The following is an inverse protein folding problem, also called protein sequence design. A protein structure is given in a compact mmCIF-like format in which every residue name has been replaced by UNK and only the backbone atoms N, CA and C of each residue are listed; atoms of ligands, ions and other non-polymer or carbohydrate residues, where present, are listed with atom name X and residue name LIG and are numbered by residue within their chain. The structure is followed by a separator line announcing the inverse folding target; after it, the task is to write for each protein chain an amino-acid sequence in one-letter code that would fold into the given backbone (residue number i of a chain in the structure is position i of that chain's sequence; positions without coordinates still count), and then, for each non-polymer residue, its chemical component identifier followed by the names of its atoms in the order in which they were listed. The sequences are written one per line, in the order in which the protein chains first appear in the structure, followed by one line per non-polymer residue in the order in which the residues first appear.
data_IF_397430567139
#
_entry.id   IF_397430567139
#
_cell.length_a   1.000
_cell.length_b   1.000
_cell.length_c   1.000
_cell.angle_alpha   90.00
_cell.angle_beta   90.00
_cell.angle_gamma   90.00
#
_symmetry.space_group_name_H-M   'P 1'
#
loop_
_entity.id
_entity.type
_entity.pdbx_description
1 polymer ?
#
# COMPACT_ATOMS: atom_id res chain seq x y z
N UNK A 1 -29.34 -17.02 -48.64
CA UNK A 1 -29.39 -16.83 -47.46
C UNK A 1 -28.84 -17.65 -46.08
N UNK A 2 -29.59 -18.81 -46.06
CA UNK A 2 -29.08 -19.57 -44.48
C UNK A 2 -27.92 -20.23 -44.94
N UNK A 3 -27.30 -20.59 -46.29
CA UNK A 3 -26.01 -21.46 -46.51
C UNK A 3 -25.08 -19.72 -46.32
N UNK A 4 -25.21 -18.54 -46.88
CA UNK A 4 -24.71 -17.93 -46.65
C UNK A 4 -24.18 -17.46 -45.31
N UNK A 5 -25.26 -17.27 -44.40
CA UNK A 5 -25.30 -17.17 -43.06
C UNK A 5 -24.30 -18.39 -42.46
N UNK A 6 -24.34 -19.32 -42.80
CA UNK A 6 -23.68 -20.31 -42.33
C UNK A 6 -22.02 -20.58 -42.50
N UNK A 7 -21.77 -20.07 -43.87
CA UNK A 7 -20.18 -19.83 -44.49
C UNK A 7 -19.42 -18.57 -43.96
N UNK A 8 -20.29 -17.23 -43.37
CA UNK A 8 -19.92 -15.78 -43.13
C UNK A 8 -19.93 -16.39 -41.34
N UNK A 9 -20.55 -17.39 -40.68
CA UNK A 9 -20.65 -17.35 -39.38
C UNK A 9 -19.07 -18.86 -38.93
N UNK A 10 -18.71 -19.61 -39.88
CA UNK A 10 -17.82 -20.52 -40.39
C UNK A 10 -16.60 -19.94 -40.28
N UNK A 11 -16.49 -18.92 -40.89
CA UNK A 11 -14.90 -17.94 -41.24
C UNK A 11 -14.43 -17.15 -40.06
N UNK A 12 -15.29 -16.99 -39.42
CA UNK A 12 -14.79 -16.52 -37.82
C UNK A 12 -14.22 -17.40 -36.47
N UNK A 13 -15.01 -18.45 -36.78
CA UNK A 13 -14.67 -19.44 -35.77
C UNK A 13 -13.58 -20.17 -36.37
N UNK A 14 -13.05 -20.53 -37.47
CA UNK A 14 -11.83 -21.22 -38.02
C UNK A 14 -10.39 -20.08 -37.73
N UNK A 15 -10.92 -18.91 -38.28
CA UNK A 15 -9.78 -18.10 -37.42
C UNK A 15 -9.48 -18.11 -36.12
N UNK A 16 -10.14 -18.06 -35.36
CA UNK A 16 -10.19 -18.31 -33.56
C UNK A 16 -9.93 -19.36 -33.38
N UNK A 17 -9.85 -20.45 -33.92
CA UNK A 17 -9.50 -21.86 -33.49
C UNK A 17 -8.00 -22.02 -33.82
N UNK A 18 -7.42 -21.49 -34.82
CA UNK A 18 -6.21 -21.08 -35.18
C UNK A 18 -5.30 -20.08 -34.61
N UNK A 19 -5.65 -19.11 -33.88
CA UNK A 19 -5.33 -18.43 -33.37
C UNK A 19 -4.85 -18.28 -31.99
N UNK A 20 -5.94 -18.89 -31.27
CA UNK A 20 -5.94 -18.65 -29.61
C UNK A 20 -5.20 -19.86 -29.88
N UNK A 21 -4.50 -21.07 -29.86
CA UNK A 21 -3.56 -21.82 -29.95
C UNK A 21 -2.22 -20.85 -29.95
N UNK A 22 -1.86 -20.28 -31.26
CA UNK A 22 -0.90 -19.53 -31.74
C UNK A 22 -0.26 -18.76 -30.24
N UNK A 23 -1.55 -17.65 -29.99
CA UNK A 23 -1.65 -16.95 -29.23
C UNK A 23 -0.42 -17.21 -27.86
N UNK A 24 -1.60 -17.88 -27.29
CA UNK A 24 -1.54 -19.32 -26.17
C UNK A 24 0.34 -19.48 -25.75
N UNK A 25 0.76 -20.66 -27.03
CA UNK A 25 1.97 -20.98 -27.26
C UNK A 25 2.90 -19.69 -27.25
N UNK A 26 2.54 -19.00 -27.97
CA UNK A 26 3.36 -17.54 -28.18
C UNK A 26 4.30 -16.60 -27.25
N UNK A 27 3.50 -17.15 -25.21
CA UNK A 27 3.89 -17.07 -24.47
C UNK A 27 4.72 -17.46 -23.96
N UNK A 28 5.42 -18.54 -24.40
CA UNK A 28 6.49 -19.58 -23.40
C UNK A 28 7.36 -19.74 -24.98
N UNK A 29 7.41 -19.55 -26.63
CA UNK A 29 8.19 -19.86 -27.27
C UNK A 29 7.93 -18.80 -28.45
N UNK A 30 9.20 -18.24 -29.34
CA UNK A 30 9.25 -17.05 -30.52
C UNK A 30 9.28 -18.47 -31.60
N UNK A 31 8.29 -17.95 -32.28
CA UNK A 31 8.21 -17.76 -33.68
C UNK A 31 8.83 -17.90 -34.60
N UNK A 32 9.93 -18.09 -35.85
CA UNK A 32 10.31 -18.18 -36.80
C UNK A 32 9.97 -16.71 -37.31
N UNK A 33 10.67 -15.99 -37.86
CA UNK A 33 10.80 -14.59 -38.44
C UNK A 33 9.77 -14.72 -39.56
N UNK A 34 8.62 -14.17 -39.31
CA UNK A 34 7.34 -13.57 -40.30
C UNK A 34 7.23 -12.61 -40.08
N UNK A 35 6.27 -11.80 -41.17
CA UNK A 35 5.93 -10.39 -41.30
C UNK A 35 4.58 -10.80 -40.34
N UNK A 36 4.55 -10.59 -39.38
CA UNK A 36 3.57 -10.53 -38.60
C UNK A 36 2.68 -9.15 -38.81
N UNK A 37 3.01 -8.17 -39.34
CA UNK A 37 2.34 -7.01 -39.54
C UNK A 37 1.34 -6.89 -40.59
N UNK A 38 1.59 -8.11 -41.56
CA UNK A 38 1.18 -8.84 -43.36
C UNK A 38 -0.04 -9.82 -43.04
N UNK A 39 0.61 -10.34 -41.95
CA UNK A 39 -0.64 -11.66 -40.84
C UNK A 39 -1.48 -11.02 -39.92
N UNK A 40 -1.22 -10.34 -39.26
CA UNK A 40 -2.32 -9.68 -38.54
C UNK A 40 -3.70 -8.61 -38.95
N UNK A 41 -2.71 -7.28 -39.66
CA UNK A 41 -3.06 -6.31 -40.34
C UNK A 41 -4.91 -6.81 -40.87
N UNK A 42 -4.55 -7.73 -41.53
CA UNK A 42 -5.87 -8.15 -42.57
C UNK A 42 -7.01 -8.68 -41.36
N UNK A 43 -6.48 -9.36 -40.52
CA UNK A 43 -7.01 -9.74 -39.31
C UNK A 43 -8.18 -8.95 -38.10
N UNK A 44 -7.12 -8.04 -38.25
CA UNK A 44 -8.16 -7.04 -37.13
C UNK A 44 -8.90 -5.95 -37.97
N UNK A 45 -8.32 -5.82 -39.30
CA UNK A 45 -9.43 -4.94 -39.96
C UNK A 45 -10.75 -5.82 -40.72
N UNK A 46 -10.53 -6.71 -40.81
CA UNK A 46 -11.75 -7.67 -41.06
C UNK A 46 -12.56 -8.03 -39.66
N UNK A 47 -13.95 -7.64 -39.29
CA UNK A 47 -14.94 -7.97 -38.46
C UNK A 47 -15.23 -9.42 -37.97
N UNK A 48 -13.96 -10.11 -37.76
CA UNK A 48 -14.08 -11.03 -37.66
C UNK A 48 -14.54 -11.40 -35.33
N UNK A 49 -14.51 -10.23 -35.12
CA UNK A 49 -15.03 -10.24 -33.51
C UNK A 49 -14.00 -9.74 -32.33
N UNK A 50 -14.03 -9.64 -31.36
CA UNK A 50 -13.49 -9.12 -29.91
C UNK A 50 -12.16 -10.18 -30.17
N UNK A 51 -12.66 -11.15 -29.70
CA UNK A 51 -11.67 -12.54 -29.57
C UNK A 51 -10.45 -12.73 -30.87
N UNK A 52 -10.82 -12.47 -32.15
CA UNK A 52 -9.47 -12.63 -32.58
C UNK A 52 -8.79 -11.21 -33.02
N UNK A 53 -9.45 -10.03 -32.74
CA UNK A 53 -8.55 -8.82 -31.89
C UNK A 53 -7.51 -8.77 -31.13
N UNK A 54 -8.39 -9.69 -29.68
CA UNK A 54 -7.61 -9.92 -28.82
C UNK A 54 -6.54 -10.86 -28.86
N UNK A 55 -6.30 -12.15 -29.47
CA UNK A 55 -5.29 -12.90 -29.62
C UNK A 55 -4.21 -12.50 -31.02
N UNK A 56 -4.54 -11.20 -32.38
CA UNK A 56 -3.80 -10.72 -32.79
C UNK A 56 -3.00 -9.87 -31.99
N UNK A 57 -3.69 -9.04 -30.90
CA UNK A 57 -2.53 -7.84 -30.29
C UNK A 57 -1.73 -9.19 -29.23
N UNK A 58 -2.58 -9.86 -28.30
CA UNK A 58 -1.54 -11.07 -27.70
C UNK A 58 -0.14 -11.46 -27.73
N UNK A 59 -0.64 -11.84 -29.58
CA UNK A 59 0.39 -12.56 -30.11
C UNK A 59 1.59 -11.49 -30.57
N UNK A 60 0.90 -10.16 -31.02
CA UNK A 60 1.87 -9.13 -31.13
C UNK A 60 2.79 -8.82 -30.18
N UNK A 61 2.26 -8.81 -28.77
CA UNK A 61 2.64 -8.12 -27.50
C UNK A 61 3.98 -9.09 -27.04
N UNK A 62 3.65 -10.34 -27.16
CA UNK A 62 4.63 -11.93 -27.08
C UNK A 62 5.50 -12.10 -27.35
N UNK A 63 5.36 -12.04 -29.08
CA UNK A 63 6.51 -11.64 -30.23
C UNK A 63 7.19 -10.38 -30.32
N UNK A 64 7.19 -9.37 -29.66
CA UNK A 64 7.61 -8.17 -29.56
C UNK A 64 9.17 -8.38 -29.75
N UNK A 65 9.40 -8.87 -28.57
CA UNK A 65 10.87 -9.42 -27.97
C UNK A 65 11.54 -9.56 -29.40
N UNK A 66 11.04 -10.65 -30.21
CA UNK A 66 12.20 -11.36 -31.14
C UNK A 66 11.87 -11.02 -32.54
N UNK A 67 10.73 -10.33 -32.48
CA UNK A 67 10.42 -9.45 -33.75
C UNK A 67 10.16 -8.35 -34.03
N UNK A 68 10.96 -7.12 -34.97
CA UNK A 68 10.46 -6.16 -35.38
C UNK A 68 9.22 -5.91 -36.40
N UNK A 69 8.57 -6.82 -37.03
CA UNK A 69 7.43 -6.77 -37.54
C UNK A 69 6.18 -6.60 -36.93
N UNK A 70 6.80 -7.36 -35.59
CA UNK A 70 5.54 -7.94 -34.44
C UNK A 70 5.52 -6.04 -33.44
N UNK A 71 6.40 -5.70 -33.15
CA UNK A 71 6.70 -4.68 -32.64
C UNK A 71 6.14 -3.39 -33.05
N UNK A 72 6.23 -3.63 -34.53
CA UNK A 72 5.73 -2.36 -35.53
C UNK A 72 4.53 -2.12 -35.95
N UNK A 73 3.73 -3.57 -35.88
CA UNK A 73 2.32 -3.70 -35.79
C UNK A 73 1.97 -3.30 -34.73
N UNK A 74 2.30 -3.64 -33.49
CA UNK A 74 1.97 -3.47 -32.02
C UNK A 74 1.67 -1.92 -32.05
N UNK A 75 3.03 -1.20 -32.29
CA UNK A 75 3.02 -0.22 -32.08
C UNK A 75 1.99 1.06 -33.02
N UNK A 76 1.68 0.77 -34.17
CA UNK A 76 0.45 1.10 -34.92
C UNK A 76 -0.64 1.27 -34.26
N UNK A 77 -0.81 -0.54 -33.55
CA UNK A 77 -2.04 -0.48 -32.42
C UNK A 77 -2.32 0.14 -31.21
N UNK A 78 -1.21 0.89 -31.15
CA UNK A 78 -1.09 1.49 -29.63
C UNK A 78 -1.42 3.38 -30.33
N UNK A 79 -1.91 3.51 -31.11
CA UNK A 79 -2.19 5.18 -31.64
C UNK A 79 -3.46 5.09 -30.95
N UNK A 80 -4.04 6.21 -30.15
CA UNK A 80 -5.61 6.44 -30.13
C UNK A 80 -6.53 6.20 -30.53
N UNK A 81 -6.83 6.40 -32.18
CA UNK A 81 -8.02 5.90 -32.58
C UNK A 81 -8.18 3.99 -32.61
N UNK A 82 -6.91 3.69 -32.32
CA UNK A 82 -7.21 2.18 -32.74
C UNK A 82 -7.25 1.51 -31.55
N UNK A 83 -6.63 2.02 -30.51
CA UNK A 83 -6.87 2.12 -29.08
C UNK A 83 -8.42 1.73 -28.36
N UNK A 84 -9.04 3.21 -29.09
CA UNK A 84 -10.50 3.23 -28.77
C UNK A 84 -11.37 2.22 -29.77
N UNK A 85 -11.06 1.76 -30.54
CA UNK A 85 -11.31 0.59 -31.03
C UNK A 85 -11.32 -0.99 -30.58
N UNK A 86 -10.50 -1.21 -29.82
CA UNK A 86 -10.12 -2.51 -28.84
C UNK A 86 -11.03 -2.52 -27.44
N UNK A 87 -11.50 -3.59 -27.44
CA UNK A 87 -12.46 -4.12 -26.28
C UNK A 87 -11.58 -4.01 -24.57
N UNK A 88 -12.18 -3.47 -23.60
CA UNK A 88 -11.69 -3.37 -22.27
C UNK A 88 -10.70 -4.41 -22.03
N UNK A 89 -11.32 -5.63 -22.59
CA UNK A 89 -10.03 -6.91 -22.27
C UNK A 89 -9.27 -6.94 -22.57
N UNK A 90 -8.86 -6.26 -23.96
CA UNK A 90 -7.29 -6.37 -24.88
C UNK A 90 -6.92 -5.38 -24.63
N UNK A 91 -7.34 -4.10 -23.75
CA UNK A 91 -6.95 -2.97 -23.24
C UNK A 91 -6.00 -3.26 -21.83
N UNK A 92 -6.69 -4.35 -21.01
CA UNK A 92 -6.15 -4.46 -20.06
C UNK A 92 -5.19 -5.61 -20.03
N UNK A 93 -5.01 -6.45 -20.92
CA UNK A 93 -4.27 -7.62 -21.27
C UNK A 93 -2.64 -6.67 -21.76
N UNK A 94 -3.17 -5.79 -22.47
CA UNK A 94 -1.85 -4.69 -23.37
C UNK A 94 -1.25 -4.12 -21.91
N UNK A 95 -1.94 -3.41 -20.85
CA UNK A 95 -1.40 -2.92 -19.63
C UNK A 95 -0.60 -4.04 -19.21
N UNK A 96 -1.36 -4.77 -18.92
CA UNK A 96 -0.62 -6.23 -17.67
C UNK A 96 0.42 -6.66 -18.52
N UNK A 97 0.55 -6.50 -19.69
CA UNK A 97 2.28 -7.25 -20.51
C UNK A 97 3.00 -6.16 -20.70
N UNK A 98 2.81 -4.82 -20.51
CA UNK A 98 3.31 -3.91 -20.84
C UNK A 98 5.15 -3.74 -20.83
N UNK A 99 5.51 -4.78 -19.69
CA UNK A 99 6.62 -5.26 -19.49
C UNK A 99 7.54 -5.97 -20.70
N UNK A 100 6.84 -6.67 -21.13
CA UNK A 100 7.17 -7.99 -22.37
C UNK A 100 7.60 -6.61 -23.41
N UNK A 101 6.93 -5.67 -24.03
CA UNK A 101 7.17 -5.19 -25.11
C UNK A 101 7.38 -3.59 -24.97
N UNK A 102 7.43 -2.82 -24.13
CA UNK A 102 8.02 -0.98 -24.16
C UNK A 102 8.73 -1.13 -24.69
N UNK A 103 9.60 -1.53 -24.38
CA UNK A 103 11.35 -1.69 -24.63
C UNK A 103 11.33 -1.97 -25.99
N UNK A 104 10.57 -2.34 -26.83
CA UNK A 104 10.64 -2.57 -28.91
C UNK A 104 9.67 -1.78 -29.07
N UNK A 105 8.80 -1.05 -28.45
CA UNK A 105 7.97 -0.07 -29.50
C UNK A 105 9.13 1.62 -29.00
N UNK A 106 8.11 1.97 -30.01
CA UNK A 106 8.75 3.62 -29.88
C UNK A 106 8.51 4.13 -28.58
N UNK A 107 9.23 5.37 -28.16
CA UNK A 107 8.89 6.39 -27.21
C UNK A 107 7.84 6.83 -26.87
N UNK A 108 7.48 7.70 -27.98
CA UNK A 108 6.62 8.19 -28.25
C UNK A 108 4.95 7.71 -28.26
N UNK A 109 4.92 6.14 -28.13
CA UNK A 109 3.95 5.29 -28.32
C UNK A 109 3.65 4.75 -27.01
N UNK A 110 4.83 4.26 -26.71
CA UNK A 110 4.33 3.85 -25.17
C UNK A 110 4.07 4.87 -24.03
N UNK A 111 4.68 6.37 -24.28
CA UNK A 111 4.16 7.67 -23.49
C UNK A 111 2.56 7.66 -23.93
N UNK A 112 1.98 7.83 -25.38
CA UNK A 112 0.59 8.16 -25.60
C UNK A 112 -0.13 6.95 -24.82
N UNK A 113 0.39 5.14 -25.37
CA UNK A 113 -0.60 4.15 -24.22
C UNK A 113 -0.50 4.08 -22.66
N UNK A 114 0.87 4.40 -22.39
CA UNK A 114 1.05 4.09 -20.69
C UNK A 114 0.66 4.83 -20.35
N UNK A 115 1.15 7.06 -20.38
CA UNK A 115 0.82 7.96 -19.70
C UNK A 115 -0.34 8.32 -19.86
N UNK A 116 -0.37 8.88 -21.37
CA UNK A 116 -1.66 9.15 -21.60
C UNK A 116 -3.10 8.85 -21.57
N UNK A 117 -3.15 7.48 -22.17
CA UNK A 117 -4.58 6.71 -22.45
C UNK A 117 -4.83 5.79 -20.84
N UNK A 118 -3.73 5.66 -20.10
CA UNK A 118 -3.30 4.67 -18.80
C UNK A 118 -4.11 6.03 -17.58
N UNK A 119 -3.39 7.29 -17.85
CA UNK A 119 -4.04 8.13 -16.86
C UNK A 119 -4.84 8.91 -17.03
N UNK A 120 -5.96 9.08 -17.97
CA UNK A 120 -7.12 9.32 -18.37
C UNK A 120 -8.02 7.99 -17.66
N UNK A 121 -7.49 6.80 -17.52
CA UNK A 121 -9.04 6.07 -17.20
C UNK A 121 -8.98 6.10 -15.29
N UNK A 122 -8.30 7.17 -14.62
CA UNK A 122 -8.33 7.29 -13.21
C UNK A 122 -8.84 8.77 -12.99
N UNK A 123 -9.51 9.33 -14.38
CA UNK A 123 -10.29 10.24 -14.45
C UNK A 123 -11.30 10.28 -13.12
N UNK A 124 -12.19 11.41 -12.41
CA UNK A 124 -13.25 11.34 -11.42
C UNK A 124 -14.44 10.46 -12.14
N UNK A 125 -14.69 10.93 -13.56
CA UNK A 125 -15.81 10.21 -14.05
C UNK A 125 -15.73 9.21 -14.75
N UNK A 126 -14.66 8.62 -14.82
CA UNK A 126 -14.24 7.55 -15.69
C UNK A 126 -14.04 6.26 -14.97
N UNK A 127 -13.64 6.59 -13.59
CA UNK A 127 -12.78 5.38 -12.75
C UNK A 127 -13.89 4.77 -12.43
N UNK A 128 -14.99 5.07 -12.26
CA UNK A 128 -16.08 4.27 -11.12
C UNK A 128 -16.56 3.32 -12.22
N UNK A 129 -16.35 3.33 -13.74
CA UNK A 129 -17.15 2.55 -14.81
C UNK A 129 -15.69 1.42 -15.02
N UNK A 130 -14.88 1.86 -14.60
CA UNK A 130 -13.79 1.58 -14.95
C UNK A 130 -12.16 0.90 -14.20
N UNK A 131 -13.10 0.29 -13.05
CA UNK A 131 -12.03 0.23 -11.99
C UNK A 131 -11.58 -1.46 -12.62
N UNK A 132 -11.63 -1.86 -13.05
CA UNK A 132 -10.87 -3.36 -13.84
C UNK A 132 -10.04 -2.89 -14.16
N UNK A 133 -10.31 -2.03 -15.85
CA UNK A 133 -9.11 -1.42 -16.22
C UNK A 133 -8.11 -0.91 -15.35
N UNK A 134 -8.43 0.18 -14.41
CA UNK A 134 -7.65 0.62 -13.16
C UNK A 134 -6.94 -0.43 -12.88
N UNK A 135 -7.10 -1.48 -12.17
CA UNK A 135 -6.26 -2.47 -10.96
C UNK A 135 -5.87 -3.10 -12.27
N UNK A 136 -5.81 -3.49 -13.49
CA UNK A 136 -5.17 -3.59 -14.53
C UNK A 136 -3.45 -3.02 -15.30
N UNK A 137 -4.25 -1.92 -15.16
CA UNK A 137 -2.99 -0.83 -15.34
C UNK A 137 -2.28 -0.81 -13.95
N UNK A 138 -2.41 -0.90 -12.98
CA UNK A 138 -1.38 -0.39 -11.76
C UNK A 138 -0.68 -2.45 -12.07
N UNK A 139 -1.36 -3.05 -11.84
CA UNK A 139 -0.48 -4.31 -11.74
C UNK A 139 0.71 -4.28 -12.94
N UNK A 140 0.03 -3.94 -14.09
CA UNK A 140 0.94 -3.95 -15.19
C UNK A 140 2.46 -2.88 -15.00
N UNK A 141 2.05 -1.71 -14.60
CA UNK A 141 2.96 -1.13 -13.87
C UNK A 141 4.13 -1.49 -13.32
N UNK A 142 3.21 -2.26 -12.03
CA UNK A 142 4.17 -2.46 -11.08
C UNK A 142 5.15 -3.88 -11.61
N UNK A 143 4.75 -4.52 -11.91
CA UNK A 143 5.71 -5.63 -12.56
C UNK A 143 6.46 -5.12 -14.13
N UNK A 144 5.86 -4.05 -14.76
CA UNK A 144 6.95 -3.70 -15.45
C UNK A 144 8.13 -2.62 -14.75
N UNK A 145 7.71 -2.22 -13.78
CA UNK A 145 8.49 -1.43 -13.03
C UNK A 145 9.92 -2.25 -12.43
N UNK A 146 9.36 -3.68 -11.79
CA UNK A 146 9.99 -5.05 -11.29
C UNK A 146 11.30 -5.34 -11.99
N UNK A 147 11.20 -4.92 -13.26
CA UNK A 147 12.55 -5.50 -14.02
C UNK A 147 13.29 -5.28 -13.93
N UNK A 148 14.55 -5.85 -14.11
CA UNK A 148 15.57 -5.48 -14.00
C UNK A 148 16.25 -4.54 -15.14
N UNK A 149 16.86 -3.39 -14.59
CA UNK A 149 17.16 -2.34 -15.68
C UNK A 149 16.69 -1.99 -16.87
N UNK A 150 15.64 -1.44 -16.75
CA UNK A 150 14.75 -0.68 -17.39
C UNK A 150 15.37 0.29 -18.26
N UNK A 151 14.91 0.53 -19.49
CA UNK A 151 15.71 1.64 -20.43
C UNK A 151 15.00 3.13 -19.47
N UNK A 152 15.84 4.32 -19.22
CA UNK A 152 16.05 4.92 -18.97
C UNK A 152 14.30 5.69 -19.67
N UNK A 153 13.90 5.82 -20.66
CA UNK A 153 12.74 6.17 -21.29
C UNK A 153 11.72 5.79 -20.72
N UNK A 154 11.69 4.51 -20.81
CA UNK A 154 10.61 3.63 -20.34
C UNK A 154 10.46 3.93 -18.69
N UNK A 155 11.53 4.18 -17.93
CA UNK A 155 11.72 4.06 -16.62
C UNK A 155 10.70 5.38 -15.88
N UNK A 156 11.15 6.11 -16.95
CA UNK A 156 10.68 7.46 -16.81
C UNK A 156 9.46 7.81 -17.18
N UNK A 157 8.86 6.95 -17.92
CA UNK A 157 7.60 6.73 -17.91
C UNK A 157 6.49 6.41 -17.42
N UNK A 158 7.05 5.13 -16.64
CA UNK A 158 6.57 4.50 -15.48
C UNK A 158 6.36 4.66 -14.18
N UNK A 159 6.96 6.03 -13.71
CA UNK A 159 7.47 7.03 -12.70
C UNK A 159 6.57 7.66 -12.92
N UNK A 160 6.06 8.53 -14.15
CA UNK A 160 5.85 9.85 -14.43
C UNK A 160 3.91 9.35 -14.38
N UNK A 161 3.91 8.28 -15.44
CA UNK A 161 2.32 7.47 -15.25
C UNK A 161 1.95 7.06 -13.36
N UNK A 162 3.02 6.55 -12.65
CA UNK A 162 2.77 6.29 -11.57
C UNK A 162 2.03 7.43 -10.55
N UNK A 163 2.79 8.74 -10.42
CA UNK A 163 2.54 9.75 -9.99
C UNK A 163 1.29 10.80 -10.47
N UNK A 164 1.11 10.42 -11.63
CA UNK A 164 0.27 11.08 -11.98
C UNK A 164 -1.25 10.51 -11.54
N UNK A 165 -1.27 9.14 -11.90
CA UNK A 165 -2.16 8.03 -11.00
C UNK A 165 -2.45 8.55 -9.42
N UNK A 166 -1.52 8.18 -9.02
CA UNK A 166 -1.23 8.98 -7.46
C UNK A 166 -2.22 10.27 -6.91
N UNK A 167 -2.15 11.39 -7.75
CA UNK A 167 -2.70 12.48 -7.73
C UNK A 167 -3.95 12.52 -8.30
N UNK A 168 -4.05 12.09 -8.99
CA UNK A 168 -5.64 11.76 -9.57
C UNK A 168 -6.85 10.79 -8.14
N UNK A 169 -6.04 10.17 -7.61
CA UNK A 169 -6.72 9.20 -6.83
C UNK A 169 -6.93 10.07 -5.52
N UNK A 170 -8.53 9.97 -4.95
CA UNK A 170 -9.02 10.89 -3.90
C UNK A 170 -8.31 10.72 -2.51
N UNK A 171 -8.10 11.89 -1.52
CA UNK A 171 -7.61 11.93 -0.60
C UNK A 171 -8.05 11.44 0.42
N UNK A 172 -9.50 10.56 0.28
CA UNK A 172 -10.14 10.18 1.37
C UNK A 172 -10.03 8.71 0.55
N UNK A 173 -10.01 7.24 1.27
CA UNK A 173 -10.02 6.30 0.66
C UNK A 173 -11.27 5.91 1.17
N UNK A 174 -12.03 5.57 -0.29
CA UNK A 174 -13.13 4.54 -0.15
C UNK A 174 -12.39 2.98 -0.25
N UNK A 175 -13.73 1.62 0.64
CA UNK A 175 -13.27 0.46 0.59
C UNK A 175 -13.07 0.14 -0.90
N UNK A 176 -14.07 0.60 -1.68
CA UNK A 176 -14.09 -0.13 -3.21
C UNK A 176 -12.66 0.08 -3.96
N UNK A 177 -11.85 1.14 -3.47
CA UNK A 177 -11.13 1.97 -4.24
C UNK A 177 -9.54 1.64 -3.58
N UNK A 178 -9.61 0.67 -2.42
CA UNK A 178 -8.24 0.33 -2.02
C UNK A 178 -7.43 -0.39 -2.75
N UNK A 179 -7.78 -1.34 -3.21
CA UNK A 179 -6.84 -1.67 -4.50
C UNK A 179 -6.06 -1.02 -5.26
N UNK A 180 -6.41 0.17 -5.72
CA UNK A 180 -6.24 1.28 -6.80
C UNK A 180 -4.46 1.71 -5.89
N UNK A 181 -4.67 2.47 -4.35
CA UNK A 181 -3.78 2.44 -3.40
C UNK A 181 -2.76 1.49 -2.91
N UNK A 182 -2.95 0.70 -3.11
CA UNK A 182 -2.21 -0.59 -3.20
C UNK A 182 -1.23 -0.69 -4.21
N UNK A 183 -2.26 -0.88 -5.86
CA UNK A 183 -1.29 -0.93 -6.87
C UNK A 183 -0.18 0.15 -7.04
N UNK A 184 -0.62 1.47 -6.48
CA UNK A 184 0.49 2.45 -6.61
C UNK A 184 1.57 2.32 -5.20
N UNK A 185 1.15 1.69 -4.13
CA UNK A 185 2.09 1.59 -3.16
C UNK A 185 3.42 0.37 -3.67
N UNK A 186 2.39 -0.62 -4.09
CA UNK A 186 3.54 -1.31 -5.15
C UNK A 186 4.87 -0.91 -6.77
N UNK A 187 4.25 0.28 -7.17
CA UNK A 187 4.72 0.86 -8.11
C UNK A 187 5.49 1.86 -7.32
N UNK A 188 5.60 2.16 -6.35
CA UNK A 188 6.44 3.74 -5.44
C UNK A 188 7.68 2.02 -4.74
N UNK A 189 7.08 1.25 -4.06
CA UNK A 189 8.44 0.23 -3.87
C UNK A 189 9.21 0.06 -4.89
N UNK A 190 9.18 0.15 -5.79
CA UNK A 190 10.44 0.07 -7.19
C UNK A 190 11.30 1.18 -7.06
N UNK A 191 10.80 2.44 -6.35
CA UNK A 191 10.83 3.91 -6.83
C UNK A 191 12.09 4.15 -5.83
N UNK A 192 13.31 5.02 -6.20
CA UNK A 192 14.03 5.57 -5.13
C UNK A 192 13.77 6.40 -3.79
N UNK A 193 13.57 6.07 -2.42
CA UNK A 193 13.52 6.79 -1.15
C UNK A 193 13.17 8.03 -1.59
N UNK A 194 14.24 9.15 -2.38
CA UNK A 194 13.35 10.09 -2.50
C UNK A 194 12.20 10.25 -3.38
N UNK A 195 11.88 9.48 -4.34
CA UNK A 195 10.78 9.48 -4.99
C UNK A 195 9.49 9.25 -4.59
N UNK A 196 9.32 8.62 -3.54
CA UNK A 196 8.73 7.80 -2.28
C UNK A 196 8.59 9.02 -1.33
N UNK A 197 9.12 9.48 -1.15
CA UNK A 197 9.38 11.20 -0.20
C UNK A 197 8.42 12.02 -0.75
N UNK A 198 8.79 12.27 -2.38
CA UNK A 198 8.37 13.02 -2.73
C UNK A 198 6.68 13.11 -3.66
N UNK A 199 6.55 11.90 -3.53
CA UNK A 199 5.21 11.58 -4.06
C UNK A 199 4.38 11.41 -3.13
N UNK A 200 4.37 10.38 -2.13
CA UNK A 200 3.86 10.18 -1.02
C UNK A 200 4.09 11.06 -0.01
N UNK A 201 4.34 13.11 -0.38
CA UNK A 201 4.57 13.94 0.54
C UNK A 201 3.19 14.42 1.89
N UNK A 202 3.23 14.11 3.00
CA UNK A 202 2.63 14.40 3.61
C UNK A 202 1.93 15.55 3.67
N UNK A 203 0.44 15.86 3.67
CA UNK A 203 -0.36 16.85 3.76
C UNK A 203 -1.21 16.79 4.52
N UNK A 204 -1.72 18.42 5.49
CA UNK A 204 -3.28 17.87 5.79
C UNK A 204 -4.53 17.16 4.74
N UNK A 205 -4.56 18.06 3.88
CA UNK A 205 -5.76 17.37 2.95
C UNK A 205 -4.93 16.02 2.77
N UNK A 206 -3.94 15.78 2.06
CA UNK A 206 -4.06 14.06 1.68
C UNK A 206 -3.72 13.40 2.79
N UNK A 207 -3.82 13.76 4.32
CA UNK A 207 -2.99 13.01 5.16
C UNK A 207 -3.41 11.28 4.62
N UNK A 208 -4.48 11.14 4.86
CA UNK A 208 -5.48 9.61 5.23
C UNK A 208 -4.35 8.74 3.83
N UNK A 209 -4.45 9.18 2.50
CA UNK A 209 -3.95 8.75 1.31
C UNK A 209 -2.44 8.62 1.66
N UNK A 210 -1.64 9.58 2.15
CA UNK A 210 0.14 9.28 2.62
C UNK A 210 -0.36 8.32 3.57
N UNK A 211 -1.10 8.57 4.62
CA UNK A 211 -0.49 7.43 5.47
C UNK A 211 -0.98 6.25 5.36
N UNK A 212 -1.99 5.79 4.19
CA UNK A 212 -1.90 4.55 3.65
C UNK A 212 -0.93 4.22 3.38
N UNK A 213 -0.42 4.88 2.12
CA UNK A 213 0.67 4.03 1.65
C UNK A 213 2.16 3.93 1.81
N UNK A 214 2.31 5.19 3.00
CA UNK A 214 3.66 5.16 3.80
C UNK A 214 3.50 4.00 4.96
N UNK A 215 1.72 3.59 5.84
CA UNK A 215 2.30 2.19 6.50
C UNK A 215 2.30 1.10 5.44
N UNK A 216 1.47 1.01 4.61
CA UNK A 216 1.51 -0.18 3.50
C UNK A 216 3.15 -0.50 3.43
N UNK A 217 3.79 0.34 2.76
CA UNK A 217 4.98 0.34 2.42
C UNK A 217 6.40 0.16 3.77
N UNK A 218 6.20 0.91 5.07
CA UNK A 218 6.72 0.86 6.17
C UNK A 218 6.45 -0.88 6.66
N UNK A 219 4.99 -1.44 6.57
CA UNK A 219 4.44 -2.50 7.36
C UNK A 219 5.22 -3.54 6.56
N UNK A 220 6.02 -3.35 5.00
CA UNK A 220 6.67 -4.25 4.64
C UNK A 220 8.08 -4.20 4.34
N UNK A 221 8.47 -3.27 4.99
CA UNK A 221 9.67 -2.74 5.15
C UNK A 221 10.54 -2.10 4.15
N UNK A 222 10.00 -2.14 3.59
CA UNK A 222 10.25 -0.86 2.38
C UNK A 222 10.65 0.48 2.58
N UNK A 223 9.80 1.06 3.59
CA UNK A 223 10.16 2.47 4.33
C UNK A 223 10.66 2.37 5.26
N UNK A 224 11.60 3.06 6.41
CA UNK A 224 11.71 2.73 7.66
C UNK A 224 10.44 3.31 8.16
N UNK A 225 10.27 2.84 9.98
CA UNK A 225 8.91 3.51 10.54
C UNK A 225 9.27 5.04 10.92
N UNK A 226 10.63 5.69 10.87
CA UNK A 226 10.72 6.78 10.76
C UNK A 226 9.90 7.69 9.58
N UNK A 227 9.70 7.30 8.85
CA UNK A 227 8.74 8.15 7.42
C UNK A 227 7.09 7.86 7.88
N UNK A 228 6.84 7.48 9.41
CA UNK A 228 5.54 7.67 9.32
C UNK A 228 5.31 8.99 10.64
N UNK A 229 6.65 9.41 10.95
CA UNK A 229 6.37 10.60 11.63
C UNK A 229 5.49 11.63 11.02
N UNK A 230 5.88 12.04 9.72
CA UNK A 230 5.56 13.32 9.41
C UNK A 230 3.54 13.09 9.17
N UNK A 231 3.55 11.57 9.46
CA UNK A 231 2.14 11.52 9.38
C UNK A 231 1.42 11.88 10.86
N UNK A 232 2.09 11.02 11.50
CA UNK A 232 1.90 11.04 13.00
C UNK A 232 1.62 12.66 13.38
N UNK A 233 2.89 13.69 13.14
CA UNK A 233 2.76 14.91 13.30
C UNK A 233 1.44 15.60 12.62
N UNK A 234 1.18 15.42 11.10
CA UNK A 234 0.20 16.20 10.70
C UNK A 234 -0.98 15.59 11.38
N UNK A 235 -1.24 14.58 11.57
CA UNK A 235 -2.14 13.97 12.29
C UNK A 235 -2.76 14.69 13.51
N UNK A 236 -2.24 15.60 14.50
CA UNK A 236 -2.15 16.20 15.70
C UNK A 236 -3.14 17.34 16.00
N UNK A 237 -4.23 17.69 14.65
CA UNK A 237 -5.35 18.22 14.89
C UNK A 237 -6.20 17.99 13.83
N UNK A 238 -6.16 17.26 13.03
CA UNK A 238 -7.11 16.54 12.25
C UNK A 238 -8.58 15.53 12.26
N UNK A 239 -9.45 15.88 12.27
CA UNK A 239 -10.59 15.16 12.34
C UNK A 239 -10.45 13.55 12.03
N UNK A 240 -9.37 13.32 10.93
CA UNK A 240 -9.67 11.67 10.98
C UNK A 240 -8.63 11.18 11.59
N UNK A 241 -7.83 11.72 12.91
CA UNK A 241 -7.06 11.13 13.46
C UNK A 241 -7.30 9.51 13.91
N UNK A 242 -8.74 9.30 14.11
CA UNK A 242 -8.89 7.86 14.37
C UNK A 242 -8.75 7.17 13.20
N UNK A 243 -8.76 7.45 11.89
CA UNK A 243 -9.08 6.76 10.80
C UNK A 243 -7.11 6.19 10.56
N UNK A 244 -6.40 7.28 10.79
CA UNK A 244 -4.72 6.95 10.60
C UNK A 244 -4.37 6.25 11.84
N UNK A 245 -4.73 6.46 13.11
CA UNK A 245 -4.25 5.65 14.19
C UNK A 245 -4.92 4.54 14.11
N UNK A 246 -6.20 3.94 13.25
CA UNK A 246 -5.97 2.42 12.60
C UNK A 246 -4.84 2.10 11.23
N UNK A 247 -4.56 3.21 10.64
CA UNK A 247 -3.57 2.60 9.70
C UNK A 247 -2.57 2.39 10.34
N UNK A 248 -1.68 2.69 11.49
CA UNK A 248 -0.52 2.88 12.08
C UNK A 248 -0.95 1.72 12.62
N UNK A 249 -1.55 1.31 13.63
CA UNK A 249 -1.71 0.37 13.84
C UNK A 249 -1.96 -1.09 13.50
N UNK A 250 -2.56 -1.15 12.21
CA UNK A 250 -2.33 -2.37 11.46
C UNK A 250 -0.86 -2.03 11.06
N UNK A 251 -0.16 -1.33 10.35
CA UNK A 251 1.17 -0.96 9.79
C UNK A 251 2.55 -1.57 11.04
N UNK A 252 1.77 -0.93 12.09
CA UNK A 252 2.46 -1.47 13.64
C UNK A 252 2.73 -3.10 13.70
N UNK A 253 1.51 -3.94 13.61
CA UNK A 253 1.06 -5.52 13.69
C UNK A 253 1.71 -5.79 12.71
N UNK A 254 1.34 -5.59 11.33
CA UNK A 254 2.32 -5.87 10.32
C UNK A 254 3.52 -6.01 9.71
N UNK A 255 4.47 -4.76 10.68
CA UNK A 255 5.61 -5.06 10.99
C UNK A 255 6.65 -6.10 11.31
N UNK A 256 5.35 -6.87 12.26
CA UNK A 256 6.25 -8.00 12.94
C UNK A 256 6.14 -8.87 12.25
N UNK A 257 5.96 -9.27 10.83
CA UNK A 257 5.35 -10.61 9.75
C UNK A 257 6.85 -9.98 9.00
N UNK A 258 6.74 -8.83 8.30
CA UNK A 258 7.70 -8.41 7.43
C UNK A 258 9.08 -8.99 7.61
N UNK A 259 9.86 -9.73 6.82
CA UNK A 259 11.44 -9.97 6.54
C UNK A 259 12.39 -8.36 5.88
N UNK A 260 12.02 -7.37 6.57
CA UNK A 260 12.65 -6.53 5.02
C UNK A 260 13.58 -5.63 6.50
N UNK A 261 14.38 -5.32 5.70
CA UNK A 261 15.54 -4.24 6.55
C UNK A 261 15.02 -3.32 7.51
N UNK A 262 14.22 -2.70 7.40
CA UNK A 262 13.35 -1.57 8.39
C UNK A 262 12.27 -2.35 9.56
N UNK A 263 12.18 -3.56 9.50
CA UNK A 263 10.88 -4.60 10.10
C UNK A 263 11.89 -4.99 11.57
N UNK A 264 12.90 -5.22 11.72
CA UNK A 264 13.53 -5.85 12.38
C UNK A 264 13.62 -5.26 13.95
N UNK A 265 13.00 -6.28 15.11
CA UNK A 265 13.20 -5.96 16.56
C UNK A 265 13.69 -5.00 16.53
N UNK A 266 14.93 -4.48 16.39
CA UNK A 266 16.10 -3.39 16.91
C UNK A 266 15.35 -1.97 16.48
N UNK A 267 14.72 -1.98 15.11
CA UNK A 267 14.42 -1.11 14.33
C UNK A 267 13.13 -0.28 14.89
N UNK A 268 12.80 -1.64 15.26
CA UNK A 268 11.04 -1.40 16.36
C UNK A 268 11.07 -0.68 17.33
N UNK A 269 12.29 -1.03 18.04
CA UNK A 269 12.57 -0.66 18.96
C UNK A 269 13.40 0.59 19.81
N UNK A 270 14.39 1.33 18.66
CA UNK A 270 14.66 2.15 18.50
C UNK A 270 13.58 3.37 17.59
N UNK A 271 12.60 3.37 17.14
CA UNK A 271 11.46 3.89 16.76
C UNK A 271 11.01 4.09 17.83
N UNK A 272 10.02 3.32 19.06
CA UNK A 272 9.86 3.39 20.54
C UNK A 272 10.41 4.26 21.10
N UNK A 273 11.36 4.28 21.40
CA UNK A 273 12.40 4.59 22.54
C UNK A 273 12.61 6.41 21.95
N UNK A 274 12.48 6.63 20.67
CA UNK A 274 12.71 7.76 19.98
C UNK A 274 11.23 8.25 20.33
N UNK A 275 9.83 7.61 20.11
CA UNK A 275 8.77 8.04 20.68
C UNK A 275 8.13 8.40 21.59
N UNK A 276 8.91 7.63 22.65
CA UNK A 276 8.87 8.11 24.31
C UNK A 276 9.70 9.38 24.55
N UNK A 277 10.33 9.58 23.85
CA UNK A 277 11.35 11.00 23.89
C UNK A 277 10.65 11.66 23.80
N UNK A 278 9.91 12.11 22.13
CA UNK A 278 9.06 12.78 21.51
C UNK A 278 8.03 13.46 22.32
N UNK A 279 7.14 11.97 23.11
CA UNK A 279 6.31 12.26 24.00
C UNK A 279 6.54 13.37 24.76
N UNK A 280 7.59 12.73 25.26
CA UNK A 280 8.13 13.43 26.74
C UNK A 280 8.43 15.09 26.72
N UNK A 281 8.95 15.29 25.59
CA UNK A 281 8.88 16.64 25.00
C UNK A 281 7.81 17.46 24.98
N UNK A 282 6.88 17.42 24.43
CA UNK A 282 5.98 17.72 23.95
C UNK A 282 4.82 18.20 25.27
N UNK A 283 4.70 16.61 26.38
CA UNK A 283 4.35 16.96 27.47
C UNK A 283 4.92 18.06 28.51
N UNK A 284 6.05 18.02 28.13
CA UNK A 284 6.85 19.24 29.28
C UNK A 284 6.59 20.76 28.28
N UNK A 285 6.17 20.74 27.17
CA UNK A 285 6.61 21.67 26.78
C UNK A 285 7.84 22.15 25.88
N UNK A 286 8.79 21.29 25.60
CA UNK A 286 9.94 21.43 25.14
C UNK A 286 10.15 21.55 23.39
N UNK A 287 8.98 20.67 23.40
CA UNK A 287 8.69 20.65 21.99
C UNK A 287 6.89 21.46 21.25
N UNK A 288 7.13 22.16 20.19
CA UNK A 288 5.98 22.82 20.34
C UNK A 288 5.15 21.98 19.11
N UNK A 289 3.57 21.79 19.19
CA UNK A 289 3.04 20.47 18.37
C UNK A 289 2.06 21.96 17.42
N UNK A 290 1.84 21.51 16.30
CA UNK A 290 0.75 22.44 15.50
C UNK A 290 -0.78 21.90 16.38
N UNK A 291 -0.58 21.22 17.39
CA UNK A 291 -2.24 21.20 17.66
C UNK A 291 -2.72 22.39 18.96
N UNK A 292 -4.03 22.48 18.97
CA UNK A 292 -4.21 23.51 19.78
C UNK A 292 -4.24 23.16 21.09
N UNK A 293 -4.30 21.85 21.25
CA UNK A 293 -4.04 21.27 22.41
C UNK A 293 -3.35 20.52 22.77
N UNK A 294 -2.23 20.87 23.98
CA UNK A 294 -0.70 20.35 24.55
C UNK A 294 -1.56 18.50 24.66
N UNK A 295 -2.38 18.82 25.45
CA UNK A 295 -3.24 17.56 26.20
C UNK A 295 -3.89 16.59 24.86
N UNK A 296 -4.22 17.07 23.91
CA UNK A 296 -4.70 16.36 22.85
C UNK A 296 -3.93 15.82 21.77
N UNK A 297 -3.20 16.32 21.86
CA UNK A 297 -1.62 16.12 20.95
C UNK A 297 -0.73 14.82 21.79
N UNK A 298 -0.66 15.16 23.15
CA UNK A 298 -0.19 13.94 24.23
C UNK A 298 -0.65 12.93 24.30
N UNK A 299 -2.07 12.80 24.37
CA UNK A 299 -2.58 11.97 23.83
C UNK A 299 -3.08 10.92 22.87
N UNK A 300 -2.78 11.49 21.78
CA UNK A 300 -2.65 11.26 20.46
C UNK A 300 -1.59 10.51 20.94
N UNK A 301 -0.39 10.81 20.49
CA UNK A 301 0.81 10.43 20.38
C UNK A 301 1.04 8.93 21.42
N UNK A 302 0.63 9.43 22.65
CA UNK A 302 0.72 8.06 23.50
C UNK A 302 -0.71 6.53 23.54
N UNK A 303 -1.60 7.19 22.74
CA UNK A 303 -2.27 5.88 22.01
C UNK A 303 -1.86 5.57 21.15
N UNK A 304 -0.83 6.07 20.15
CA UNK A 304 0.40 5.59 18.84
C UNK A 304 1.07 4.85 19.46
N UNK A 305 1.88 5.13 20.72
CA UNK A 305 2.77 4.52 21.55
C UNK A 305 1.98 3.19 22.02
N UNK A 306 1.24 3.45 22.59
CA UNK A 306 0.17 2.17 23.21
C UNK A 306 0.37 1.28 21.83
N UNK A 307 -0.39 1.65 20.56
CA UNK A 307 -0.98 0.80 19.99
C UNK A 307 0.23 -0.30 18.99
N UNK A 308 1.94 0.66 19.12
CA UNK A 308 2.99 0.04 19.04
C UNK A 308 3.06 -1.16 20.19
N UNK A 309 3.23 -0.95 21.56
CA UNK A 309 3.12 -2.14 22.59
C UNK A 309 2.44 -3.17 22.22
N UNK A 310 0.66 -2.92 22.20
CA UNK A 310 -0.49 -3.94 21.53
C UNK A 310 0.25 -4.65 20.36
N UNK A 311 0.74 -4.27 19.53
CA UNK A 311 1.40 -4.66 18.14
C UNK A 311 2.36 -5.77 18.61
N UNK A 312 2.93 -5.05 19.08
CA UNK A 312 4.59 -6.01 19.62
C UNK A 312 4.43 -6.93 20.66
N UNK A 313 4.05 -6.92 21.38
CA UNK A 313 4.02 -7.32 22.84
C UNK A 313 3.35 -9.13 22.83
N UNK A 314 2.31 -9.27 21.83
CA UNK A 314 1.63 -10.59 21.71
C UNK A 314 1.00 -10.51 20.18
N UNK A 315 1.17 -12.18 20.01
CA UNK A 315 -0.02 -11.99 18.36
C UNK A 315 -1.34 -11.66 18.41
N UNK A 316 -1.59 -11.98 19.71
CA UNK A 316 -3.46 -12.11 19.59
C UNK A 316 -4.31 -10.84 20.03
N UNK A 317 -3.45 -10.21 21.13
CA UNK A 317 -4.05 -8.97 21.00
C UNK A 317 -4.65 -7.63 20.08
N UNK A 318 -3.69 -7.82 18.93
CA UNK A 318 -4.01 -6.75 17.82
C UNK A 318 -5.16 -7.22 16.98
N UNK A 319 -5.17 -8.86 16.99
CA UNK A 319 -6.36 -9.62 16.52
C UNK A 319 -7.85 -9.47 16.89
N UNK A 320 -7.65 -9.37 18.66
CA UNK A 320 -9.01 -9.16 19.46
C UNK A 320 -9.82 -7.90 19.00
N UNK A 321 -8.76 -6.77 18.70
CA UNK A 321 -9.04 -5.30 18.08
C UNK A 321 -9.50 -5.19 17.13
N UNK A 322 -9.39 -6.90 16.04
CA UNK A 322 -10.51 -6.49 15.03
C UNK A 322 -8.67 -6.19 13.93
N UNK A 323 -7.95 -5.97 14.30
CA UNK A 323 -6.26 -5.71 13.50
C UNK A 323 -6.45 -7.19 12.76
N UNK A 324 -6.27 -6.86 11.19
CA UNK A 324 -5.79 -8.25 10.46
C UNK A 324 -4.70 -8.67 10.63
N UNK A 325 -4.39 -9.96 10.05
CA UNK A 325 -2.96 -10.69 9.78
C UNK A 325 -2.33 -10.03 8.62
N UNK A 326 -3.27 -9.45 7.68
CA UNK A 326 -2.65 -9.06 6.47
C UNK A 326 -3.76 -8.11 6.29
N UNK A 327 -3.24 -6.67 5.32
CA UNK A 327 -4.13 -5.80 4.78
C UNK A 327 -5.27 -6.10 3.94
N UNK A 328 -5.47 -7.08 3.21
CA UNK A 328 -6.24 -7.59 2.03
C UNK A 328 -6.67 -9.28 2.17
N UNK A 329 -7.30 -9.74 3.59
CA UNK A 329 -7.51 -11.21 3.54
C UNK A 329 -8.68 -11.51 2.59
N UNK A 330 -9.27 -10.94 2.30
CA UNK A 330 -9.89 -11.32 1.28
C UNK A 330 -9.91 -11.71 -0.03
N UNK A 331 -8.62 -11.90 -0.56
CA UNK A 331 -7.69 -11.69 -1.70
C UNK A 331 -7.39 -13.61 -1.35
N UNK A 332 -7.28 -14.26 -0.26
CA UNK A 332 -6.81 -15.49 -0.02
C UNK A 332 -7.74 -16.44 -0.43
N UNK A 333 -8.59 -16.15 -0.04
CA UNK A 333 -10.04 -17.47 -0.48
C UNK A 333 -11.49 -17.29 -0.62
N UNK A 334 -11.92 -17.74 -1.55
CA UNK A 334 -13.37 -18.34 -1.74
C UNK A 334 -14.04 -18.68 -0.56
N UNK A 335 -13.23 -19.01 0.55
CA UNK A 335 -13.43 -19.87 1.99
C UNK A 335 -14.31 -18.35 2.65
N UNK A 336 -13.54 -17.29 2.47
CA UNK A 336 -13.78 -16.62 3.53
C UNK A 336 -14.69 -15.23 3.47
N UNK A 337 -15.76 -16.34 2.81
CA UNK A 337 -17.34 -15.15 2.60
C UNK A 337 -18.21 -14.49 3.00
N UNK A 338 -17.06 -14.16 4.65
CA UNK A 338 -17.64 -13.65 5.91
C UNK A 338 -16.98 -12.06 6.37
N UNK A 339 -15.88 -12.22 5.71
CA UNK A 339 -15.58 -10.64 6.18
C UNK A 339 -15.56 -9.53 4.79
N UNK A 340 -15.45 -8.88 5.46
CA UNK A 340 -16.69 -7.11 5.03
C UNK A 340 -14.95 -6.75 4.32
N UNK A 341 -14.94 -6.81 3.04
CA UNK A 341 -14.29 -5.61 2.19
C UNK A 341 -14.06 -4.52 2.50
N UNK A 342 -13.53 -4.07 3.79
CA UNK A 342 -13.55 -2.49 4.35
C UNK A 342 -11.72 -2.65 4.53
N UNK A 343 -11.78 -1.17 4.36
CA UNK A 343 -10.25 -0.61 4.48
C UNK A 343 -10.13 -0.90 6.14
N UNK A 344 -11.03 -0.13 7.05
CA UNK A 344 -11.14 -0.30 8.17
C UNK A 344 -11.94 -1.34 8.78
N UNK A 345 -11.44 -1.84 10.38
CA UNK A 345 -12.37 -2.53 11.14
C UNK A 345 -13.64 -2.27 10.96
N UNK A 346 -14.64 -3.11 12.00
CA UNK A 346 -16.08 -3.07 12.12
C UNK A 346 -16.59 -1.65 12.47
N UNK A 347 -17.07 -0.96 12.50
CA UNK A 347 -17.28 0.91 12.19
C UNK A 347 -17.43 1.16 13.76
N UNK A 348 -17.91 0.71 14.69
CA UNK A 348 -17.29 1.24 16.09
C UNK A 348 -16.25 1.12 16.58
N UNK A 349 -15.20 0.24 16.08
CA UNK A 349 -13.87 0.15 16.60
C UNK A 349 -12.94 1.54 15.72
N UNK A 350 -13.06 1.23 14.95
CA UNK A 350 -11.48 2.60 14.78
C UNK A 350 -11.61 4.29 14.84
N UNK A 351 -13.13 4.50 15.29
CA UNK A 351 -13.17 5.86 16.37
C UNK A 351 -12.29 6.12 18.10
N UNK A 352 -12.04 4.61 18.39
CA UNK A 352 -11.68 4.69 19.70
C UNK A 352 -10.34 3.88 19.58
N UNK A 353 -10.07 3.23 18.72
CA UNK A 353 -9.11 2.30 18.77
C UNK A 353 -7.84 2.19 19.31
N UNK A 354 -7.30 3.53 19.70
CA UNK A 354 -5.89 4.22 20.26
C UNK A 354 -6.29 4.15 21.79
N UNK A 355 -7.56 4.49 22.14
CA UNK A 355 -8.24 4.66 23.36
C UNK A 355 -8.42 2.94 23.76
N UNK A 356 -8.75 1.93 23.62
CA UNK A 356 -8.67 0.51 23.57
C UNK A 356 -7.29 0.22 23.70
N UNK A 357 -6.25 0.77 23.14
CA UNK A 357 -5.23 0.10 22.84
C UNK A 357 -4.43 0.94 24.23
N UNK A 358 -4.45 1.74 24.39
CA UNK A 358 -4.16 2.29 25.88
C UNK A 358 -4.61 1.65 27.57
N UNK A 359 -5.92 1.16 26.89
CA UNK A 359 -6.21 0.06 28.34
C UNK A 359 -5.27 -1.01 28.15
N UNK A 360 -5.05 -1.59 27.19
CA UNK A 360 -4.39 -2.71 27.27
C UNK A 360 -3.00 -2.79 27.72
N UNK A 361 -2.55 -1.25 28.17
CA UNK A 361 -1.22 -0.65 27.70
C UNK A 361 -0.19 -2.02 29.14
N UNK A 362 -1.21 -2.00 30.43
CA UNK A 362 -0.57 -2.97 31.51
C UNK A 362 0.08 -4.13 31.02
N UNK A 363 -0.69 -4.86 30.58
CA UNK A 363 -0.51 -6.20 30.04
C UNK A 363 0.29 -6.28 28.92
N UNK A 364 0.27 -5.15 28.13
CA UNK A 364 1.35 -5.09 27.01
C UNK A 364 2.61 -5.30 27.09
N UNK A 365 2.67 -4.08 28.03
CA UNK A 365 4.01 -3.82 29.22
C UNK A 365 4.59 -4.55 29.36
N UNK A 366 4.26 -5.45 30.03
CA UNK A 366 4.65 -6.58 30.97
C UNK A 366 5.05 -7.39 30.10
N UNK A 367 4.63 -8.10 29.01
CA UNK A 367 5.03 -8.65 28.38
C UNK A 367 5.93 -8.51 27.26
N UNK A 368 5.47 -7.36 26.79
CA UNK A 368 7.34 -6.94 25.84
C UNK A 368 8.48 -6.78 26.71
N UNK A 369 8.28 -6.28 27.54
CA UNK A 369 9.47 -6.17 28.57
C UNK A 369 10.04 -7.42 29.21
N UNK A 370 9.02 -8.52 29.19
CA UNK A 370 9.87 -9.54 29.05
C UNK A 370 10.40 -10.52 28.33
N UNK A 371 10.78 -9.69 27.24
CA UNK A 371 11.04 -10.42 26.01
C UNK A 371 12.54 -9.90 25.19
N UNK A 372 12.95 -10.30 25.40
CA UNK A 372 15.01 -10.20 24.94
C UNK A 372 14.05 -9.51 23.06
N UNK A 373 14.92 -8.54 22.94
CA UNK A 373 16.16 -7.74 23.18
C UNK A 373 15.23 -5.98 23.94
N UNK A 374 13.74 -6.40 23.99
CA UNK A 374 13.40 -5.39 25.08
C UNK A 374 13.53 -5.05 26.65
N UNK A 375 13.77 -6.68 27.44
CA UNK A 375 13.73 -6.95 28.32
C UNK A 375 14.86 -5.77 28.75
N UNK A 376 16.35 -5.73 28.27
CA UNK A 376 16.98 -4.55 28.61
C UNK A 376 16.96 -3.20 28.37
N UNK A 377 15.71 -2.79 27.66
CA UNK A 377 14.98 -1.40 27.78
C UNK A 377 14.02 -1.04 29.58
N UNK A 378 13.90 -2.30 30.19
CA UNK A 378 13.29 -2.06 31.17
C UNK A 378 12.98 -1.03 32.23
N UNK A 379 14.61 -0.28 32.83
CA UNK A 379 14.29 0.85 33.38
C UNK A 379 14.23 1.87 32.60
N UNK A 380 14.64 1.62 31.49
CA UNK A 380 13.93 2.92 30.68
C UNK A 380 12.98 3.53 30.64
N UNK A 381 12.03 2.20 30.71
CA UNK A 381 10.67 2.36 30.64
C UNK A 381 9.89 3.01 32.11
N UNK A 382 10.37 2.25 32.53
CA UNK A 382 10.06 2.84 34.03
C UNK A 382 10.36 4.31 34.47
N UNK A 383 11.55 4.35 34.08
CA UNK A 383 11.72 6.03 34.50
C UNK A 383 10.75 6.30 33.69
N UNK A 384 10.61 6.42 32.41
CA UNK A 384 9.66 7.02 31.30
C UNK A 384 8.64 7.46 32.12
N UNK A 385 7.56 6.31 32.53
CA UNK A 385 6.50 6.18 32.84
C UNK A 385 6.44 6.97 34.15
N UNK A 386 7.57 6.92 35.56
CA UNK A 386 7.44 7.98 35.94
C UNK A 386 7.41 9.56 35.99
N UNK A 387 8.16 9.67 34.64
CA UNK A 387 8.04 10.98 33.87
C UNK A 387 6.53 11.58 33.86
N UNK A 388 5.86 10.58 32.55
CA UNK A 388 4.82 10.58 32.51
C UNK A 388 3.67 10.48 33.83
N UNK A 389 3.37 9.88 34.34
CA UNK A 389 2.73 9.75 35.51
C UNK A 389 2.51 10.96 36.27
N UNK A 390 4.03 11.95 36.79
CA UNK A 390 4.40 13.44 37.11
C UNK A 390 4.45 14.44 36.48
N UNK A 391 4.01 14.07 34.91
CA UNK A 391 3.45 15.17 34.64
C UNK A 391 2.38 16.79 34.32
N UNK A 392 3.21 17.67 33.99
CA UNK A 392 2.14 18.83 34.11
C UNK A 392 0.37 18.07 34.19
N UNK A 393 -0.43 18.95 34.37
CA UNK A 393 -1.48 18.59 34.21
C UNK A 393 -2.11 19.15 32.95
N UNK A 394 -1.33 20.51 32.25
CA UNK A 394 -1.39 20.73 31.23
C UNK A 394 -1.21 20.23 30.19
N UNK A 395 -0.47 19.17 30.28
CA UNK A 395 0.27 18.54 29.46
C UNK A 395 -0.07 16.58 28.68
N UNK A 396 -0.58 16.30 29.98
CA UNK A 396 -1.51 14.80 30.20
C UNK A 396 -2.98 15.02 30.04
N UNK A 397 -3.71 14.15 29.66
CA UNK A 397 -5.08 14.41 30.55
C UNK A 397 -4.94 12.89 31.41
N UNK A 398 -5.80 12.97 32.38
CA UNK A 398 -6.20 12.04 33.68
C UNK A 398 -6.27 10.87 33.24
N UNK A 399 -6.92 10.56 31.75
CA UNK A 399 -6.76 8.88 31.76
C UNK A 399 -5.32 8.25 31.06
N UNK A 400 -4.79 9.05 30.27
CA UNK A 400 -3.38 8.75 30.06
C UNK A 400 -2.74 8.57 31.42
N UNK A 401 -2.29 9.72 32.15
CA UNK A 401 -1.83 9.76 33.55
C UNK A 401 -2.07 8.63 34.22
N UNK A 402 -3.42 8.00 34.09
CA UNK A 402 -3.60 6.69 34.97
C UNK A 402 -3.25 5.89 34.20
N UNK A 403 -2.79 5.89 32.83
CA UNK A 403 -2.86 4.55 31.95
C UNK A 403 -1.46 4.15 31.99
N UNK A 404 -0.53 5.26 32.40
CA UNK A 404 0.91 5.19 33.00
C UNK A 404 1.33 4.72 34.18
N UNK A 405 0.55 5.63 35.39
CA UNK A 405 0.52 4.81 37.15
C UNK A 405 0.42 2.80 36.18
N UNK A 406 -0.49 2.76 36.01
CA UNK A 406 -1.47 1.12 35.73
C UNK A 406 -0.08 0.41 34.89
N UNK A 407 0.77 0.85 33.98
CA UNK A 407 1.62 0.39 33.43
C UNK A 407 2.85 0.34 34.11
N UNK A 408 2.95 1.03 34.72
CA UNK A 408 4.14 1.48 35.81
C UNK A 408 4.05 0.26 36.79
N UNK A 409 2.54 -0.56 37.79
CA UNK A 409 2.53 -1.36 38.10
C UNK A 409 2.06 -2.11 38.33
N UNK A 410 1.87 -2.90 36.73
CA UNK A 410 1.83 -3.69 36.28
C UNK A 410 3.48 -4.52 35.85
N UNK A 411 4.55 -3.69 36.17
CA UNK A 411 6.33 -4.29 36.07
C UNK A 411 6.53 -4.49 37.55
N UNK A 412 5.36 -4.34 38.46
CA UNK A 412 5.99 -4.93 39.81
C UNK A 412 6.21 -6.73 40.01
N UNK A 413 6.33 -7.31 38.91
CA UNK A 413 7.38 -8.36 39.06
C UNK A 413 8.81 -8.61 38.59
N UNK A 414 9.43 -7.52 38.01
CA UNK A 414 10.53 -7.03 37.53
C UNK A 414 11.56 -6.94 38.52
N UNK A 415 12.79 -7.25 37.91
CA UNK A 415 13.92 -7.22 39.22
C UNK A 415 14.25 -5.78 39.05
N UNK A 416 13.94 -4.74 38.04
CA UNK A 416 13.99 -3.33 37.66
C UNK A 416 13.34 -2.60 38.64
N UNK A 417 11.71 -3.50 38.54
CA UNK A 417 11.06 -1.94 39.73
C UNK A 417 11.49 -2.53 41.25
N UNK A 418 11.73 -3.62 41.48
CA UNK A 418 11.87 -4.18 43.11
C UNK A 418 13.35 -3.41 43.49
N UNK A 419 14.37 -2.46 43.00
CA UNK A 419 14.63 -1.68 43.34
C UNK A 419 14.08 -0.51 44.01
N UNK A 420 15.20 -0.79 45.70
CA UNK A 420 14.41 0.38 46.53
C UNK A 420 14.05 1.15 46.04
N UNK A 421 14.59 2.46 45.61
CA UNK A 421 14.62 3.56 44.73
C UNK A 421 13.09 3.55 44.45
N UNK A 422 13.00 2.68 43.35
CA UNK A 422 11.77 2.51 42.49
C UNK A 422 10.26 2.28 43.22
N UNK A 423 10.55 0.79 43.85
CA UNK A 423 9.73 0.46 44.87
C UNK A 423 9.04 1.87 45.84
N UNK A 424 9.41 2.42 46.46
CA UNK A 424 9.27 3.64 47.07
C UNK A 424 8.24 4.44 46.36
N UNK A 425 9.26 5.10 45.42
CA UNK A 425 8.39 6.01 44.46
C UNK A 425 6.94 5.37 44.16
N UNK A 426 6.86 4.48 43.38
CA UNK A 426 5.71 4.17 42.87
C UNK A 426 4.84 3.91 43.67
N UNK A 427 5.49 3.51 45.24
CA UNK A 427 3.66 3.20 46.36
C UNK A 427 4.05 4.18 47.17
N UNK A 428 4.73 5.37 46.79
CA UNK A 428 4.48 6.99 47.63
C UNK A 428 3.35 7.81 46.94
N UNK A 429 2.84 7.29 45.88
CA UNK A 429 1.50 8.05 44.99
C UNK A 429 0.67 7.44 45.88
#
# INVERSE_FOLDING_TARGET
QRQERRVQRSRPLRVKTVLCPLATVGVAFQYPPINWSALLSPLMRLNFGEEVQHHCVELAATQAQSSQSASLFLGVWLAPPLVHSLSVRTCAHLFECVGSWMRHVADDKLQVYVEALGVQQFTPDLRPQRMTLCRSILRGLAVAMALPNPPQACWTCLCSTTEKIYTLLPDHIQDSDVELYEGVAKCLSEMSDSEIDRIAKVTEAGVEKAAFTLALLASQGRVPLLGLNDVISTSLGLANRDQVGWLLLQCLYQSRFASGPNTGVVKRMEWLLELMGHIRNVAYGATTVKCDSTTEATDFLFGVFSAALVSWADLSMPLLLGVRVQWFPWRQSAVQAGLPHALYGAPSVPEKVLQICQAALPHCMAQLLGKEPWKAQTQKFIDWLFSMAEAPATGLSDRTILSAKAALLSLKGSPDFKKKGVWTRAYGW
#
